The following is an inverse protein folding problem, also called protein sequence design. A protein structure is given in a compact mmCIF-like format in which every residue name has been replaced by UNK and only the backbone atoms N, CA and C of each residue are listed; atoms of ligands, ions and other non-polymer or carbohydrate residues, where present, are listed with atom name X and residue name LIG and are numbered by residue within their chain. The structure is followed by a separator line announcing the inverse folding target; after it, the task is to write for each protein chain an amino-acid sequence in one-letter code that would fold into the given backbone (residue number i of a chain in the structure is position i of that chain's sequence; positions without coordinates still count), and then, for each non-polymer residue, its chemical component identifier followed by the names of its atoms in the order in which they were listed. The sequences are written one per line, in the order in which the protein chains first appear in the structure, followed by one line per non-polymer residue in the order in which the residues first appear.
data_IF_036039179533
#
_entry.id   IF_036039179533
#
_cell.length_a   1.000
_cell.length_b   1.000
_cell.length_c   1.000
_cell.angle_alpha   90.00
_cell.angle_beta   90.00
_cell.angle_gamma   90.00
#
_symmetry.space_group_name_H-M   'P 1'
#
loop_
_entity.id
_entity.type
_entity.pdbx_description
1 polymer ?
#
# COMPACT_ATOMS: atom_id res chain seq x y z
N UNK A 1 0.11 -50.31 25.56
CA UNK A 1 -0.04 -50.32 24.21
C UNK A 1 -1.44 -49.38 23.42
N UNK A 2 -0.62 -47.73 22.72
CA UNK A 2 -1.43 -46.76 23.30
C UNK A 2 -2.73 -46.92 21.77
N UNK A 3 -4.11 -46.88 22.00
CA UNK A 3 -4.97 -47.24 21.36
C UNK A 3 -5.12 -46.00 19.86
N UNK A 4 -5.18 -46.74 18.75
CA UNK A 4 -4.46 -46.44 17.35
C UNK A 4 -6.10 -44.95 17.26
N UNK A 5 -6.82 -45.03 18.07
CA UNK A 5 -7.87 -44.28 18.41
C UNK A 5 -7.38 -42.79 18.59
N UNK A 6 -6.29 -42.53 19.60
CA UNK A 6 -5.89 -41.41 20.28
C UNK A 6 -4.90 -40.71 19.33
N UNK A 7 -4.24 -41.74 17.95
CA UNK A 7 -3.29 -41.28 17.62
C UNK A 7 -3.87 -40.34 16.04
N UNK A 8 -4.92 -40.54 15.93
CA UNK A 8 -5.66 -40.13 14.87
C UNK A 8 -6.65 -38.89 15.37
N UNK A 9 -7.03 -39.19 16.35
CA UNK A 9 -7.46 -37.05 17.15
C UNK A 9 -6.67 -36.44 17.38
N UNK A 10 -4.93 -36.21 17.63
CA UNK A 10 -4.04 -35.72 17.65
C UNK A 10 -3.69 -35.02 16.69
N UNK A 11 -3.45 -35.79 15.41
CA UNK A 11 -3.09 -35.75 13.79
C UNK A 11 -4.47 -34.44 13.55
N UNK A 12 -5.18 -34.47 13.25
CA UNK A 12 -6.78 -33.82 13.29
C UNK A 12 -6.28 -32.33 14.02
N UNK A 13 -6.15 -32.46 14.84
CA UNK A 13 -6.00 -30.76 15.65
C UNK A 13 -4.72 -29.97 14.89
N UNK A 14 -3.70 -30.38 14.41
CA UNK A 14 -2.55 -30.07 14.36
C UNK A 14 -2.83 -29.44 12.53
N UNK A 15 -3.88 -29.09 12.07
CA UNK A 15 -4.41 -28.70 10.65
C UNK A 15 -5.43 -27.65 10.74
N UNK A 16 -5.21 -27.46 11.55
CA UNK A 16 -5.99 -25.65 11.82
C UNK A 16 -5.55 -24.64 12.51
N UNK A 17 -4.13 -24.30 12.39
CA UNK A 17 -4.02 -23.41 12.66
C UNK A 17 -2.39 -22.72 11.40
N UNK A 18 -3.07 -22.65 10.37
CA UNK A 18 -2.37 -22.36 9.08
C UNK A 18 -3.43 -21.56 7.97
N UNK A 19 -4.40 -20.33 8.93
CA UNK A 19 -5.57 -19.71 8.22
C UNK A 19 -4.76 -18.48 8.20
N UNK A 20 -3.34 -18.24 8.14
CA UNK A 20 -3.18 -16.56 7.79
C UNK A 20 -3.87 -15.99 6.93
N UNK A 21 -4.70 -15.19 7.14
CA UNK A 21 -5.77 -14.55 6.43
C UNK A 21 -4.47 -13.18 5.99
N UNK A 22 -3.89 -13.47 4.77
CA UNK A 22 -2.90 -12.77 4.22
C UNK A 22 -4.05 -11.29 3.22
N UNK A 23 -5.32 -11.04 3.97
CA UNK A 23 -5.79 -9.82 3.35
C UNK A 23 -5.60 -8.78 4.22
N UNK A 24 -4.81 -8.48 5.13
CA UNK A 24 -4.86 -7.40 6.16
C UNK A 24 -3.92 -6.68 5.76
N UNK A 25 -2.60 -7.42 4.61
CA UNK A 25 -1.47 -6.11 4.14
C UNK A 25 -2.51 -5.44 3.10
N UNK A 26 -3.71 -5.06 2.25
CA UNK A 26 -4.07 -4.59 0.91
C UNK A 26 -4.08 -3.49 1.34
N UNK A 27 -3.41 -2.28 0.54
CA UNK A 27 -3.45 -0.86 0.74
C UNK A 27 -4.92 -0.15 0.59
N UNK A 28 -6.16 -1.09 -0.06
CA UNK A 28 -7.50 -0.69 -0.09
C UNK A 28 -8.35 -0.72 1.22
N UNK A 29 -8.22 -2.72 2.05
CA UNK A 29 -8.53 -2.64 3.02
C UNK A 29 -7.91 -1.47 4.36
N UNK A 30 -6.32 -1.31 3.98
CA UNK A 30 -5.94 -0.45 4.86
C UNK A 30 -6.98 0.95 4.89
N UNK A 31 -6.84 1.47 3.90
CA UNK A 31 -7.74 2.91 3.70
C UNK A 31 -9.29 2.50 3.95
N UNK A 32 -10.00 1.37 3.92
CA UNK A 32 -11.13 1.74 4.24
C UNK A 32 -11.68 0.92 5.73
N UNK A 33 -10.70 0.24 6.41
CA UNK A 33 -10.43 -0.06 7.48
C UNK A 33 -10.09 1.27 8.76
N UNK A 34 -10.55 2.70 8.67
CA UNK A 34 -10.71 3.70 8.90
C UNK A 34 -9.65 3.92 10.05
N UNK A 35 -8.38 3.31 9.64
CA UNK A 35 -6.61 3.72 9.98
C UNK A 35 -6.71 4.70 9.49
N UNK A 36 -7.20 5.65 8.72
CA UNK A 36 -7.12 6.89 8.33
C UNK A 36 -7.50 7.84 8.13
N UNK A 37 -7.44 9.00 9.06
CA UNK A 37 -8.70 9.86 9.74
C UNK A 37 -8.28 11.33 8.67
N UNK A 38 -9.04 11.74 8.57
CA UNK A 38 -9.25 13.38 7.74
C UNK A 38 -8.41 14.03 8.00
N UNK A 39 -7.35 14.08 8.87
CA UNK A 39 -6.43 14.99 9.17
C UNK A 39 -5.18 14.38 8.16
N UNK A 40 -4.67 13.08 8.38
CA UNK A 40 -3.76 12.20 7.78
C UNK A 40 -4.18 12.85 6.49
N UNK A 41 -5.02 12.45 5.44
CA UNK A 41 -5.84 12.47 4.73
C UNK A 41 -5.24 14.10 4.08
N UNK A 42 -5.72 14.79 4.66
CA UNK A 42 -5.56 16.71 4.43
C UNK A 42 -4.22 17.00 4.06
N UNK A 43 -3.31 16.50 5.17
CA UNK A 43 -1.88 16.47 4.99
C UNK A 43 -1.04 15.77 3.73
N UNK A 44 -1.71 14.59 3.60
CA UNK A 44 -1.54 13.88 2.32
C UNK A 44 -1.95 14.15 0.91
N UNK A 45 -2.68 15.03 0.99
CA UNK A 45 -3.11 15.88 0.02
C UNK A 45 -2.30 16.95 -0.38
N UNK A 46 -1.60 17.90 0.56
CA UNK A 46 -0.94 18.88 0.89
C UNK A 46 0.44 18.16 -0.39
N UNK A 47 0.90 17.32 0.41
CA UNK A 47 2.30 16.52 0.16
C UNK A 47 2.21 16.53 -1.02
N UNK A 48 0.93 15.45 -1.38
CA UNK A 48 0.53 15.35 -2.98
C UNK A 48 1.06 15.96 -3.68
N UNK A 49 0.35 17.25 -3.70
CA UNK A 49 0.06 18.32 -4.36
C UNK A 49 1.52 19.32 -4.72
N UNK A 50 1.95 19.48 -3.89
CA UNK A 50 3.45 20.35 -3.69
C UNK A 50 4.36 19.65 -4.42
N UNK A 51 4.69 18.12 -3.97
CA UNK A 51 5.76 17.27 -4.50
C UNK A 51 5.57 15.96 -5.69
N UNK A 52 4.07 14.95 -5.06
CA UNK A 52 3.92 14.28 -6.40
C UNK A 52 3.37 14.38 -7.56
N UNK A 53 2.68 15.28 -7.03
CA UNK A 53 1.52 15.61 -8.26
C UNK A 53 3.07 15.80 -9.93
N UNK A 54 3.88 16.38 -9.43
CA UNK A 54 4.63 17.04 -10.46
C UNK A 54 4.92 15.54 -11.60
N UNK A 55 4.79 14.34 -11.08
CA UNK A 55 5.14 13.50 -11.97
C UNK A 55 3.86 12.27 -11.78
N UNK A 56 3.12 12.35 -11.16
CA UNK A 56 1.81 10.97 -10.95
C UNK A 56 0.45 11.49 -11.10
N UNK A 57 0.53 13.30 -11.46
CA UNK A 57 -0.43 13.42 -12.26
C UNK A 57 -0.62 13.74 -13.61
N UNK A 58 0.36 13.54 -14.03
CA UNK A 58 0.80 13.67 -15.96
C UNK A 58 1.33 12.40 -16.47
N UNK A 59 2.17 11.67 -15.63
CA UNK A 59 2.23 10.40 -16.10
C UNK A 59 3.83 10.99 -16.59
N UNK A 60 4.41 11.46 -15.72
CA UNK A 60 5.99 12.45 -15.85
C UNK A 60 6.78 11.59 -15.80
N UNK A 61 7.92 11.11 -16.36
CA UNK A 61 9.39 9.62 -16.32
C UNK A 61 8.93 8.44 -16.43
N UNK A 62 7.37 7.86 -16.80
CA UNK A 62 6.67 6.95 -16.94
C UNK A 62 6.11 6.56 -15.07
N UNK A 63 5.47 7.71 -14.72
CA UNK A 63 5.47 7.74 -13.12
C UNK A 63 3.74 7.13 -13.56
N UNK A 64 3.18 5.88 -12.54
CA UNK A 64 1.76 6.03 -13.21
C UNK A 64 0.51 7.23 -13.03
N UNK A 65 -0.21 7.68 -13.19
CA UNK A 65 -1.27 8.40 -12.76
C UNK A 65 -2.07 7.78 -12.14
N UNK A 66 -2.95 8.20 -11.19
CA UNK A 66 -4.04 8.14 -10.18
C UNK A 66 -5.10 6.72 -11.83
N UNK A 67 -5.43 7.12 -12.39
CA UNK A 67 -6.31 6.41 -13.10
C UNK A 67 -5.43 5.16 -13.74
N UNK A 68 -4.42 5.39 -13.64
CA UNK A 68 -3.39 3.63 -13.94
C UNK A 68 -3.79 2.37 -12.58
N UNK A 69 -5.43 2.12 -12.80
CA UNK A 69 -5.62 1.22 -11.82
C UNK A 69 -5.01 -0.45 -12.19
N UNK A 70 -4.39 -0.89 -12.92
CA UNK A 70 -4.08 -2.05 -13.20
C UNK A 70 -2.55 -1.83 -12.15
N UNK A 71 -1.71 -1.12 -12.30
CA UNK A 71 -1.01 -0.39 -11.69
C UNK A 71 -0.76 -0.16 -10.35
N UNK A 72 -1.96 0.40 -9.98
CA UNK A 72 -2.21 0.77 -8.57
C UNK A 72 -2.75 -0.72 -7.70
N UNK A 73 -3.43 -1.91 -8.46
CA UNK A 73 -4.52 -2.50 -7.75
C UNK A 73 -2.89 -3.66 -7.88
N UNK A 74 -1.88 -4.15 -8.09
CA UNK A 74 -0.66 -4.56 -8.10
C UNK A 74 -0.15 -4.00 -7.11
N UNK A 75 -0.01 -2.80 -6.92
CA UNK A 75 0.73 -1.97 -6.15
C UNK A 75 0.01 -2.24 -4.55
N UNK A 76 -1.65 -2.24 -4.78
CA UNK A 76 -1.72 -2.31 -3.26
C UNK A 76 -1.74 -3.82 -2.96
N UNK A 77 -1.56 -4.88 -3.17
CA UNK A 77 -1.40 -5.64 -2.76
C UNK A 77 -0.06 -6.30 -2.08
N UNK A 78 1.34 -5.12 -2.08
CA UNK A 78 1.99 -5.08 -1.43
C UNK A 78 1.72 -4.81 0.03
N UNK A 79 1.41 -4.38 0.43
CA UNK A 79 0.77 -3.08 1.80
C UNK A 79 1.96 -2.16 1.81
N UNK A 80 1.11 -1.63 2.99
CA UNK A 80 1.59 -0.16 3.55
C UNK A 80 3.15 -0.23 3.39
N UNK A 81 3.61 -1.05 4.46
CA UNK A 81 5.15 -1.19 4.45
C UNK A 81 6.56 -0.97 3.24
N UNK A 82 5.79 -2.12 2.51
CA UNK A 82 6.84 -2.12 0.96
C UNK A 82 6.94 -0.67 0.07
N UNK A 83 4.95 -0.58 0.20
CA UNK A 83 4.95 0.73 -0.92
C UNK A 83 5.66 1.84 -0.23
N UNK A 84 5.79 2.39 1.30
CA UNK A 84 6.26 3.16 1.73
C UNK A 84 7.84 3.29 1.86
N UNK A 85 8.56 1.81 1.68
CA UNK A 85 10.18 1.76 1.84
C UNK A 85 10.42 2.02 0.11
N UNK A 86 9.95 1.28 -0.51
CA UNK A 86 9.98 2.03 -2.05
C UNK A 86 9.88 3.08 -2.49
N UNK A 87 9.05 4.25 -1.62
CA UNK A 87 8.77 5.62 -1.76
C UNK A 87 10.33 6.90 -0.91
N UNK A 88 10.39 6.22 -0.14
CA UNK A 88 11.38 6.62 1.07
C UNK A 88 12.94 6.67 0.64
N UNK A 89 13.36 5.25 -0.18
CA UNK A 89 14.17 4.42 -0.55
C UNK A 89 15.05 5.04 -1.86
N UNK A 90 13.40 5.49 -2.73
CA UNK A 90 13.28 5.41 -4.26
C UNK A 90 13.12 4.42 -5.24
N UNK A 91 12.59 4.08 -5.77
CA UNK A 91 12.18 2.92 -6.85
C UNK A 91 12.82 3.16 -7.88
N UNK A 92 13.17 2.08 -9.05
CA UNK A 92 13.31 1.89 -10.26
C UNK A 92 12.69 0.72 -10.43
N UNK A 93 11.63 1.44 -11.58
CA UNK A 93 11.13 0.69 -12.26
C UNK A 93 11.11 0.25 -13.54
N UNK A 94 10.15 -0.50 -14.57
CA UNK A 94 10.23 -0.62 -15.62
C UNK A 94 10.04 0.71 -16.62
N UNK A 95 9.29 1.70 -16.27
CA UNK A 95 9.28 2.87 -16.98
C UNK A 95 9.95 4.01 -16.76
N UNK A 96 10.45 4.01 -15.50
CA UNK A 96 11.32 4.87 -15.47
C UNK A 96 11.73 5.06 -13.71
N UNK A 97 12.18 6.15 -13.00
CA UNK A 97 13.23 5.69 -12.02
C UNK A 97 12.26 6.71 -11.18
N UNK A 98 11.48 6.87 -9.82
CA UNK A 98 11.10 7.51 -8.38
C UNK A 98 12.43 7.61 -7.89
N UNK A 99 12.69 8.77 -7.39
CA UNK A 99 13.83 9.49 -6.55
C UNK A 99 13.70 9.44 -5.27
N UNK A 100 14.55 9.27 -4.11
CA UNK A 100 14.04 9.23 -2.77
C UNK A 100 12.78 10.26 -2.32
N UNK A 101 12.20 9.76 -1.45
CA UNK A 101 10.43 11.04 -1.24
C UNK A 101 9.63 11.67 -2.15
N UNK A 102 10.40 11.03 -3.45
CA UNK A 102 9.56 11.98 -4.72
C UNK A 102 10.22 13.33 -4.68
N UNK A 103 11.79 13.48 -4.06
CA UNK A 103 12.91 14.83 -3.47
C UNK A 103 12.23 15.32 -3.23
N UNK A 104 11.10 15.43 -2.49
CA UNK A 104 10.74 15.51 -0.96
C UNK A 104 12.12 15.84 0.47
N UNK A 105 12.96 16.66 0.13
CA UNK A 105 13.96 16.33 1.15
C UNK A 105 13.75 16.96 2.47
N UNK A 106 12.44 17.85 2.54
CA UNK A 106 12.45 18.19 3.82
C UNK A 106 10.42 17.36 4.61
N UNK A 107 10.72 16.30 3.70
CA UNK A 107 9.09 15.57 4.36
C UNK A 107 9.67 14.48 5.61
N UNK A 108 8.91 14.29 6.67
CA UNK A 108 9.26 13.07 7.38
C UNK A 108 8.40 11.71 6.77
N UNK A 109 8.77 10.63 7.07
CA UNK A 109 8.35 9.61 7.07
C UNK A 109 6.88 9.45 7.16
N UNK A 110 6.33 10.07 8.39
CA UNK A 110 5.04 10.20 8.42
C UNK A 110 3.65 11.32 7.07
N UNK A 111 4.53 12.24 6.88
CA UNK A 111 4.25 13.12 5.53
C UNK A 111 3.86 12.03 4.18
N UNK A 112 4.98 11.23 4.15
CA UNK A 112 5.16 9.98 2.39
C UNK A 112 4.40 9.53 2.61
N UNK A 113 3.74 8.55 3.89
CA UNK A 113 2.92 7.72 4.52
C UNK A 113 1.45 8.38 4.29
N UNK A 114 1.57 9.83 4.93
CA UNK A 114 -0.09 10.62 4.52
C UNK A 114 0.06 10.53 2.86
N UNK A 115 0.80 10.97 2.76
CA UNK A 115 0.80 11.21 0.86
C UNK A 115 0.01 9.68 0.10
N UNK A 116 1.03 8.60 0.55
CA UNK A 116 0.12 6.90 -0.47
C UNK A 116 -0.96 7.24 0.56
N UNK A 117 -1.06 7.31 0.99
CA UNK A 117 -3.03 7.28 1.77
C UNK A 117 -3.40 7.96 1.18
N UNK A 118 -3.37 9.04 0.63
CA UNK A 118 -3.94 9.82 -0.08
C UNK A 118 -4.31 9.54 -1.52
N UNK A 119 -3.03 9.07 -2.15
CA UNK A 119 -3.00 8.34 -3.79
C UNK A 119 -3.72 7.43 -3.31
N UNK A 120 -3.74 6.18 -2.82
CA UNK A 120 -4.71 5.18 -2.65
C UNK A 120 -6.14 5.56 -2.31
N UNK A 121 -6.47 6.58 -1.60
CA UNK A 121 -7.63 6.75 -1.64
C UNK A 121 -8.37 7.48 -2.81
N UNK A 122 -7.66 8.51 -3.78
CA UNK A 122 -8.23 8.88 -4.68
C UNK A 122 -7.98 7.83 -6.04
N UNK A 123 -7.39 6.83 -6.07
CA UNK A 123 -7.01 5.76 -6.32
C UNK A 123 -8.38 4.98 -6.84
N UNK A 124 -8.73 4.47 -5.54
CA UNK A 124 -10.01 4.09 -5.02
C UNK A 124 -11.21 4.50 -5.01
N UNK A 125 -11.59 5.95 -5.13
CA UNK A 125 -12.80 6.81 -5.44
C UNK A 125 -12.64 6.88 -6.93
N UNK A 126 -11.33 7.08 -8.22
CA UNK A 126 -12.17 7.17 -9.27
C UNK A 126 -12.00 6.11 -9.65
N UNK A 127 -12.10 4.93 -9.01
CA UNK A 127 -12.63 3.52 -9.65
C UNK A 127 -14.19 3.73 -9.69
N UNK A 128 -14.57 3.95 -8.34
CA UNK A 128 -16.19 4.00 -8.41
C UNK A 128 -17.27 5.25 -8.85
N UNK A 129 -16.35 6.17 -9.65
CA UNK A 129 -17.13 6.76 -10.50
C UNK A 129 -17.50 6.72 -12.04
#
# INVERSE_FOLDING_TARGET
MPNKLTFLATFALALIAFNCNNNKDNMYNYINSQSVDTKTLNNGKKVYNNVCASCHMYGTAGAATMVDFKFWDKSAGKGMENILNNVIDGYKGKFGVMPPKGNCLSCSDEDIRASVSYIFKEVLNNKTE
#
